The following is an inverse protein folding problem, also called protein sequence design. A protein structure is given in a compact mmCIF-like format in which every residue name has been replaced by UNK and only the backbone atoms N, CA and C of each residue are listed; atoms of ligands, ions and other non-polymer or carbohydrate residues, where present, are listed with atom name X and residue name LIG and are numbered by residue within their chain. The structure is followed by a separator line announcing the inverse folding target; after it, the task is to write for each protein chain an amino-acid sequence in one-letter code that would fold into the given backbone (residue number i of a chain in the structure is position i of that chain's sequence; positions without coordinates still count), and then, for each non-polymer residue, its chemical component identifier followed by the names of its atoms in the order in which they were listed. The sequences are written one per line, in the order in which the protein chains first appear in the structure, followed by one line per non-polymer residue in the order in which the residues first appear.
data_IF_328065389296
#
_entry.id   IF_328065389296
#
_cell.length_a   1.000
_cell.length_b   1.000
_cell.length_c   1.000
_cell.angle_alpha   90.00
_cell.angle_beta   90.00
_cell.angle_gamma   90.00
#
_symmetry.space_group_name_H-M   'P 1'
#
loop_
_entity.id
_entity.type
_entity.pdbx_description
1 polymer ?
#
# COMPACT_ATOMS: atom_id res chain seq x y z
N UNK A 1 1.63 7.02 -2.25
CA UNK A 1 0.92 6.25 -1.26
C UNK A 1 -0.51 6.29 -1.55
N UNK A 2 -1.38 5.52 -2.00
CA UNK A 2 -2.81 5.79 -1.93
C UNK A 2 -3.57 5.04 -1.09
N UNK A 3 -4.56 5.50 -0.60
CA UNK A 3 -5.46 4.76 0.95
C UNK A 3 -6.91 5.19 -0.07
N UNK A 4 -7.42 3.84 0.13
CA UNK A 4 -8.65 3.83 -0.85
C UNK A 4 -9.59 3.73 0.26
N UNK A 5 -11.34 3.56 -0.17
CA UNK A 5 -12.06 3.66 1.06
C UNK A 5 -11.95 4.24 2.10
N UNK A 6 -11.28 5.41 2.74
CA UNK A 6 -11.28 6.06 3.99
C UNK A 6 -12.19 6.85 4.34
N UNK A 7 -12.33 5.73 5.64
CA UNK A 7 -13.49 6.57 6.14
C UNK A 7 -13.20 7.73 7.23
N UNK A 8 -14.29 8.51 7.45
CA UNK A 8 -14.14 9.48 8.06
C UNK A 8 -13.27 10.03 9.62
N UNK A 9 -12.71 8.41 9.82
CA UNK A 9 -12.26 8.39 11.44
C UNK A 9 -10.95 8.95 10.82
N UNK A 10 -10.57 8.50 9.68
CA UNK A 10 -9.04 8.73 9.27
C UNK A 10 -8.22 9.81 8.62
N UNK A 11 -9.06 10.74 8.40
CA UNK A 11 -8.59 12.24 9.24
C UNK A 11 -7.77 12.62 10.35
N UNK A 12 -8.99 11.75 11.28
CA UNK A 12 -8.42 12.30 12.90
C UNK A 12 -7.62 11.61 13.01
N UNK A 13 -7.20 10.52 12.82
CA UNK A 13 -5.85 10.19 12.98
C UNK A 13 -4.77 10.47 12.44
N UNK A 14 -5.22 10.86 10.89
CA UNK A 14 -4.09 11.59 10.27
C UNK A 14 -3.51 13.05 10.47
N UNK A 15 -4.57 13.70 10.98
CA UNK A 15 -4.45 15.32 11.75
C UNK A 15 -3.58 14.81 13.25
N UNK A 16 -3.73 13.99 13.93
CA UNK A 16 -2.70 13.43 14.76
C UNK A 16 -1.24 13.05 14.64
N UNK A 17 -1.40 12.33 13.45
CA UNK A 17 -0.08 11.73 13.08
C UNK A 17 0.44 13.08 12.04
N UNK A 18 0.13 13.80 11.32
CA UNK A 18 0.96 15.03 10.81
C UNK A 18 1.70 15.73 11.13
N UNK A 19 1.94 16.16 12.49
CA UNK A 19 3.12 17.04 12.56
C UNK A 19 4.80 16.06 13.26
N UNK A 20 4.23 14.26 12.83
CA UNK A 20 5.39 13.61 13.17
C UNK A 20 5.94 13.36 11.69
N UNK A 21 5.15 13.43 10.41
CA UNK A 21 5.52 13.32 9.45
C UNK A 21 6.28 14.45 8.51
N UNK A 22 7.20 13.77 7.88
CA UNK A 22 8.12 14.49 7.47
C UNK A 22 7.19 14.85 5.85
N UNK A 23 7.72 16.66 5.52
CA UNK A 23 7.23 16.86 4.16
C UNK A 23 7.03 16.25 2.79
N UNK A 24 8.63 15.73 2.58
CA UNK A 24 8.05 14.56 1.64
C UNK A 24 7.16 13.46 1.88
N UNK A 25 6.64 12.77 2.78
CA UNK A 25 5.98 11.47 3.66
C UNK A 25 4.52 12.47 3.18
N UNK A 26 4.34 13.78 3.96
CA UNK A 26 3.16 14.53 3.57
C UNK A 26 2.94 14.21 2.30
N UNK A 27 3.21 14.69 1.51
CA UNK A 27 3.25 15.31 -0.38
C UNK A 27 2.80 13.77 -1.04
N UNK A 28 3.23 12.67 -0.92
CA UNK A 28 3.27 11.54 -1.14
C UNK A 28 1.79 10.19 -0.70
N UNK A 29 1.36 11.38 0.19
CA UNK A 29 -0.30 10.64 0.90
C UNK A 29 -1.38 10.97 -0.24
N UNK A 30 -1.68 9.96 -0.61
CA UNK A 30 -2.91 10.44 -1.10
C UNK A 30 -4.50 9.98 -0.54
N UNK A 31 -5.80 10.24 -0.58
CA UNK A 31 -6.80 9.75 0.68
C UNK A 31 -7.99 9.67 -0.72
N UNK A 32 -8.36 8.34 -1.38
CA UNK A 32 -9.46 9.12 -1.77
C UNK A 32 -10.32 7.73 -1.05
N UNK A 33 -11.12 9.14 -0.82
CA UNK A 33 -12.49 8.88 0.26
C UNK A 33 -13.99 7.37 -0.74
N UNK A 34 -14.24 8.04 -1.61
CA UNK A 34 -15.22 7.08 -2.36
C UNK A 34 -15.29 7.02 -3.67
N UNK A 35 -15.06 8.17 -4.46
CA UNK A 35 -14.52 7.83 -5.83
C UNK A 35 -13.13 7.25 -6.67
N UNK A 36 -13.43 6.08 -6.97
CA UNK A 36 -12.58 5.16 -7.25
C UNK A 36 -11.78 5.76 -8.86
N UNK A 37 -12.96 6.45 -9.80
CA UNK A 37 -12.71 7.45 -10.58
C UNK A 37 -11.16 8.09 -10.71
N UNK A 38 -11.21 8.76 -9.45
CA UNK A 38 -9.73 9.59 -9.44
C UNK A 38 -8.32 8.54 -9.28
N UNK A 39 -8.56 6.66 -8.85
CA UNK A 39 -7.58 6.38 -8.98
C UNK A 39 -7.30 5.53 -10.36
N UNK A 40 -8.76 5.35 -11.38
CA UNK A 40 -8.37 5.52 -12.59
C UNK A 40 -7.42 6.47 -13.73
N UNK A 41 -7.28 7.66 -13.25
CA UNK A 41 -6.88 8.70 -13.44
C UNK A 41 -5.60 8.79 -13.60
N UNK A 42 -4.91 7.87 -12.29
CA UNK A 42 -3.34 7.84 -11.75
C UNK A 42 -2.96 6.90 -12.19
N UNK A 43 -3.88 5.51 -12.03
CA UNK A 43 -3.10 4.38 -12.29
C UNK A 43 -4.02 3.45 -13.66
N UNK A 44 -3.32 2.99 -14.66
CA UNK A 44 -3.90 2.57 -15.68
C UNK A 44 -4.54 1.21 -15.24
N UNK A 45 -6.00 1.30 -16.06
CA UNK A 45 -6.78 -0.03 -15.67
C UNK A 45 -6.55 -1.40 -15.32
N UNK A 46 -5.28 -1.66 -16.60
CA UNK A 46 -5.05 -2.86 -16.56
C UNK A 46 -4.00 -3.32 -15.32
N UNK A 47 -3.78 -2.74 -14.98
CA UNK A 47 -3.22 -2.57 -13.34
C UNK A 47 -3.90 -2.78 -11.76
N UNK A 48 -5.52 -2.33 -12.49
CA UNK A 48 -6.15 -2.32 -10.84
C UNK A 48 -7.56 -3.11 -11.04
N UNK A 49 -7.04 -4.19 -10.15
CA UNK A 49 -8.41 -5.28 -10.11
C UNK A 49 -9.48 -4.89 -10.58
N UNK A 50 -10.26 -5.71 -10.82
CA UNK A 50 -11.67 -5.67 -11.39
C UNK A 50 -12.53 -5.27 -10.36
N UNK A 51 -12.63 -5.48 -8.94
CA UNK A 51 -13.69 -5.42 -8.03
C UNK A 51 -13.12 -3.49 -7.57
N UNK A 52 -12.43 -2.83 -7.97
CA UNK A 52 -11.85 -1.39 -8.32
C UNK A 52 -12.03 -0.43 -9.41
N UNK A 53 -12.69 -1.24 -10.25
CA UNK A 53 -13.31 -0.62 -11.65
C UNK A 53 -11.94 -0.45 -12.83
N UNK A 54 -11.14 -1.60 -12.63
CA UNK A 54 -9.78 -1.86 -13.57
C UNK A 54 -10.49 -3.13 -14.65
N UNK A 55 -9.17 -3.96 -14.94
CA UNK A 55 -9.39 -4.65 -15.92
C UNK A 55 -8.29 -5.88 -15.83
N UNK A 56 -7.58 -5.64 -14.74
CA UNK A 56 -6.71 -6.76 -14.16
C UNK A 56 -7.23 -8.28 -13.76
N UNK A 57 -6.76 -9.38 -13.74
CA UNK A 57 -7.07 -10.58 -13.47
C UNK A 57 -7.31 -11.19 -11.75
N UNK A 58 -7.31 -11.76 -11.76
CA UNK A 58 -7.83 -12.01 -10.39
C UNK A 58 -5.98 -12.48 -9.49
N UNK A 59 -6.41 -11.87 -8.74
CA UNK A 59 -4.88 -12.05 -7.98
C UNK A 59 -4.75 -13.51 -7.06
N UNK A 60 -3.45 -14.31 -7.49
CA UNK A 60 -3.02 -15.53 -6.74
C UNK A 60 -2.32 -15.44 -5.27
N UNK A 61 -3.06 -15.29 -4.21
CA UNK A 61 -2.55 -15.27 -2.97
C UNK A 61 -1.84 -16.42 -2.99
N UNK A 62 -1.69 -17.27 -3.01
CA UNK A 62 -1.00 -18.77 -2.73
C UNK A 62 -0.03 -18.85 -3.54
N UNK A 63 0.31 -18.06 -4.42
CA UNK A 63 1.67 -17.74 -5.42
C UNK A 63 2.38 -17.09 -4.90
N UNK A 64 1.84 -15.57 -4.18
CA UNK A 64 2.54 -14.60 -3.60
C UNK A 64 2.97 -15.17 -2.09
N UNK A 65 2.15 -16.10 -1.43
CA UNK A 65 2.64 -16.64 -0.61
C UNK A 65 3.78 -17.56 -0.58
N UNK A 66 3.84 -18.22 -1.51
CA UNK A 66 4.05 -19.28 -1.91
C UNK A 66 5.71 -19.05 -2.18
N UNK A 67 5.88 -17.68 -3.11
CA UNK A 67 6.94 -16.58 -3.53
C UNK A 67 7.87 -15.73 -1.79
N UNK A 68 6.92 -15.81 -0.91
CA UNK A 68 7.43 -14.73 0.03
C UNK A 68 7.95 -15.94 1.00
N UNK A 69 7.62 -17.48 0.91
CA UNK A 69 7.60 -18.31 1.95
C UNK A 69 8.98 -18.53 1.51
N UNK A 70 9.27 -18.77 0.21
CA UNK A 70 10.71 -19.55 -0.65
C UNK A 70 12.02 -18.22 -0.23
N UNK A 71 11.79 -16.92 0.35
CA UNK A 71 12.53 -16.31 0.32
C UNK A 71 12.60 -16.13 1.67
N UNK A 72 12.50 -17.00 2.33
CA UNK A 72 12.51 -16.91 3.98
C UNK A 72 14.34 -16.68 4.22
N UNK A 73 14.76 -17.95 3.82
CA UNK A 73 16.27 -17.72 3.56
C UNK A 73 17.00 -16.35 3.40
N UNK A 74 16.47 -15.49 2.63
CA UNK A 74 17.29 -14.51 1.90
C UNK A 74 16.74 -13.18 3.32
N UNK A 75 15.30 -13.47 4.15
CA UNK A 75 15.07 -12.49 5.13
C UNK A 75 15.76 -12.93 6.53
N UNK A 76 16.40 -13.91 6.38
CA UNK A 76 17.73 -14.31 7.88
C UNK A 76 18.42 -13.84 7.37
N UNK A 77 19.25 -13.70 6.35
CA UNK A 77 20.83 -13.39 5.69
C UNK A 77 20.25 -11.52 5.66
N UNK A 78 19.29 -11.41 6.06
CA UNK A 78 19.38 -9.34 6.15
C UNK A 78 19.51 -9.09 7.81
N UNK A 79 18.78 -10.02 8.86
CA UNK A 79 18.36 -9.86 10.03
C UNK A 79 20.00 -10.22 10.40
N UNK A 80 21.01 -10.82 9.74
CA UNK A 80 22.63 -11.14 9.95
C UNK A 80 22.99 -9.78 9.81
N UNK A 81 22.64 -9.36 8.87
CA UNK A 81 23.36 -7.51 8.23
C UNK A 81 23.62 -6.41 9.72
N UNK A 82 22.56 -6.56 10.76
CA UNK A 82 22.70 -5.18 11.90
C UNK A 82 21.44 -4.45 11.62
N UNK A 83 20.16 -5.00 11.15
CA UNK A 83 18.53 -4.86 11.60
C UNK A 83 18.37 -5.53 12.63
N UNK A 84 18.90 -5.40 13.82
CA UNK A 84 18.56 -5.40 15.15
C UNK A 84 17.09 -4.77 16.08
N UNK A 85 16.47 -5.39 15.76
CA UNK A 85 15.01 -4.67 16.15
C UNK A 85 15.34 -4.00 18.00
N UNK A 86 15.68 -2.92 17.80
CA UNK A 86 15.87 -1.94 19.16
C UNK A 86 14.06 -2.00 19.95
#
# INVERSE_FOLDING_TARGET
MYFLNTPVVFEVVYAIAKPFLKAKLKNRLHFIRKDLSELLGIIPSDLIPKEYGGTQEDFDYDRQEDFFAGKASHLEKIRQCGYTPK
#
